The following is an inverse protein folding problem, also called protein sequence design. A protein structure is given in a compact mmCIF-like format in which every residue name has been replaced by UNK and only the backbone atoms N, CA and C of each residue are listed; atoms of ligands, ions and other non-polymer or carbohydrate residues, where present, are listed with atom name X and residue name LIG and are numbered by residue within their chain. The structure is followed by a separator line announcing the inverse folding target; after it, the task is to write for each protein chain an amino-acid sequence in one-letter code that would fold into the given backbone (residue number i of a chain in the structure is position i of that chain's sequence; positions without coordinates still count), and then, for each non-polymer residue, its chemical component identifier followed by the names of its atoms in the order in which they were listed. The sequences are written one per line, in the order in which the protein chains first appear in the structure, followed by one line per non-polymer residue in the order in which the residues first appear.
data_IF_866236124321
#
_entry.id   IF_866236124321
#
_cell.length_a   1.000
_cell.length_b   1.000
_cell.length_c   1.000
_cell.angle_alpha   90.00
_cell.angle_beta   90.00
_cell.angle_gamma   90.00
#
_symmetry.space_group_name_H-M   'P 1'
#
loop_
_entity.id
_entity.type
_entity.pdbx_description
1 polymer ?
#
# COMPACT_ATOMS: atom_id res chain seq x y z
N UNK A 1 -15.53 12.66 -80.53
CA UNK A 1 -16.82 12.52 -80.34
C UNK A 1 -17.13 11.01 -81.23
N UNK A 2 -17.31 10.01 -80.01
CA UNK A 2 -17.84 9.50 -78.77
C UNK A 2 -16.83 8.30 -78.05
N UNK A 3 -16.26 8.64 -76.96
CA UNK A 3 -15.53 7.47 -76.52
C UNK A 3 -16.83 6.53 -75.64
N UNK A 4 -17.06 5.12 -76.19
CA UNK A 4 -18.39 4.03 -75.61
C UNK A 4 -17.23 3.49 -74.25
N UNK A 5 -17.77 3.41 -73.01
CA UNK A 5 -17.25 3.02 -71.97
C UNK A 5 -17.64 1.42 -72.17
N UNK A 6 -16.82 0.78 -71.70
CA UNK A 6 -17.05 -0.80 -71.43
C UNK A 6 -16.34 -0.86 -69.77
N UNK A 7 -17.36 -0.99 -68.74
CA UNK A 7 -17.34 -1.21 -67.45
C UNK A 7 -16.90 -2.69 -66.96
N UNK A 8 -15.99 -3.26 -66.98
CA UNK A 8 -15.66 -4.87 -66.58
C UNK A 8 -15.75 -4.82 -64.84
N UNK A 9 -17.11 -5.24 -64.31
CA UNK A 9 -16.82 -5.43 -62.82
C UNK A 9 -16.41 -6.45 -62.40
N UNK A 10 -15.04 -5.91 -61.56
CA UNK A 10 -14.64 -7.44 -61.44
C UNK A 10 -14.74 -7.24 -59.54
N UNK A 11 -15.84 -8.04 -59.34
CA UNK A 11 -16.39 -8.27 -57.93
C UNK A 11 -14.95 -8.87 -57.23
N UNK A 12 -14.22 -8.14 -56.48
CA UNK A 12 -13.46 -8.65 -55.32
C UNK A 12 -14.42 -9.36 -54.35
N UNK A 13 -14.43 -10.05 -53.73
CA UNK A 13 -15.48 -10.89 -53.08
C UNK A 13 -14.28 -11.18 -51.59
N UNK A 14 -14.54 -9.50 -50.60
CA UNK A 14 -13.47 -9.42 -49.73
C UNK A 14 -14.08 -10.21 -48.80
N UNK A 15 -13.85 -11.43 -48.19
CA UNK A 15 -14.36 -12.61 -47.43
C UNK A 15 -13.71 -11.57 -46.08
N UNK A 16 -15.32 -10.93 -45.89
CA UNK A 16 -14.78 -10.74 -44.11
C UNK A 16 -14.76 -11.39 -43.23
N UNK A 17 -13.77 -12.09 -42.83
CA UNK A 17 -13.31 -12.77 -41.97
C UNK A 17 -13.32 -12.11 -40.51
N UNK A 18 -14.97 -12.07 -40.07
CA UNK A 18 -15.28 -11.94 -38.46
C UNK A 18 -15.00 -13.08 -38.07
N UNK A 19 -13.71 -12.64 -37.52
CA UNK A 19 -13.24 -13.33 -36.47
C UNK A 19 -13.93 -13.24 -35.24
N UNK A 20 -14.85 -14.21 -35.00
CA UNK A 20 -15.87 -13.72 -33.74
C UNK A 20 -15.15 -13.91 -32.40
N UNK A 21 -14.59 -12.48 -32.16
CA UNK A 21 -13.41 -12.68 -30.98
C UNK A 21 -14.40 -13.86 -29.64
N UNK A 22 -13.43 -14.53 -29.31
CA UNK A 22 -13.98 -15.62 -28.23
C UNK A 22 -14.45 -15.03 -27.05
N UNK A 23 -15.30 -15.21 -26.32
CA UNK A 23 -15.69 -14.92 -25.02
C UNK A 23 -14.66 -15.27 -23.91
N UNK A 24 -14.29 -14.78 -22.79
CA UNK A 24 -13.78 -15.45 -21.60
C UNK A 24 -14.62 -16.49 -21.46
N UNK A 25 -14.49 -17.42 -21.00
CA UNK A 25 -14.84 -18.63 -20.37
C UNK A 25 -15.09 -18.49 -18.85
N UNK A 26 -13.63 -18.31 -17.81
CA UNK A 26 -13.42 -18.10 -16.34
C UNK A 26 -12.79 -16.76 -16.59
N UNK A 27 -13.34 -16.59 -14.85
CA UNK A 27 -12.68 -15.14 -14.29
C UNK A 27 -10.89 -15.65 -14.15
N UNK A 28 -10.23 -16.55 -13.69
CA UNK A 28 -8.56 -17.32 -13.99
C UNK A 28 -8.11 -16.94 -15.32
N UNK A 29 -9.13 -17.51 -16.86
CA UNK A 29 -8.88 -16.97 -18.03
C UNK A 29 -8.20 -15.57 -17.94
N UNK A 30 -9.10 -14.84 -17.41
CA UNK A 30 -9.22 -13.53 -17.68
C UNK A 30 -7.80 -13.00 -17.04
N UNK A 31 -8.16 -13.40 -16.04
CA UNK A 31 -6.61 -12.79 -14.75
C UNK A 31 -5.40 -13.05 -15.78
N UNK A 32 -5.45 -14.17 -16.04
CA UNK A 32 -4.18 -14.91 -16.33
C UNK A 32 -4.02 -13.95 -18.03
N UNK A 33 -4.62 -14.02 -18.51
CA UNK A 33 -4.56 -13.76 -19.78
C UNK A 33 -3.98 -11.84 -19.82
N UNK A 34 -4.54 -11.43 -18.55
CA UNK A 34 -4.18 -9.62 -18.71
C UNK A 34 -2.76 -9.92 -17.85
N UNK A 35 -2.26 -10.18 -17.45
CA UNK A 35 -1.28 -10.60 -16.82
C UNK A 35 0.44 -10.35 -17.50
N UNK A 36 0.85 -8.95 -17.21
CA UNK A 36 2.09 -8.67 -17.61
C UNK A 36 3.10 -9.61 -18.12
N UNK A 37 3.59 -9.68 -19.46
CA UNK A 37 5.09 -10.62 -19.12
C UNK A 37 5.86 -10.27 -18.90
N UNK A 38 6.47 -11.75 -18.31
CA UNK A 38 7.81 -11.33 -17.40
C UNK A 38 9.06 -10.82 -17.96
N UNK A 39 9.56 -9.98 -18.12
CA UNK A 39 10.62 -9.75 -18.50
C UNK A 39 12.07 -9.97 -17.66
N UNK A 40 12.97 -10.62 -19.01
CA UNK A 40 14.35 -11.16 -18.24
C UNK A 40 15.31 -10.28 -19.02
N UNK A 41 16.36 -10.24 -18.33
CA UNK A 41 17.48 -9.30 -18.47
C UNK A 41 18.56 -10.28 -18.01
N UNK A 42 19.79 -9.84 -18.45
CA UNK A 42 21.12 -10.30 -18.04
C UNK A 42 22.13 -9.18 -17.97
N UNK A 43 22.58 -8.66 -16.83
CA UNK A 43 23.55 -7.66 -16.50
C UNK A 43 24.77 -7.86 -15.98
N UNK A 44 25.87 -7.10 -16.13
CA UNK A 44 27.11 -7.14 -15.31
C UNK A 44 26.54 -6.46 -13.90
N UNK A 45 26.71 -6.87 -13.03
CA UNK A 45 26.90 -6.13 -11.59
C UNK A 45 28.03 -5.24 -11.28
N UNK A 46 29.15 -5.42 -12.08
CA UNK A 46 30.14 -4.81 -11.98
C UNK A 46 30.27 -3.15 -12.24
N UNK A 47 29.58 -3.04 -13.28
CA UNK A 47 28.74 -2.40 -14.12
C UNK A 47 27.75 -1.10 -13.32
N UNK A 48 27.46 -0.07 -14.08
CA UNK A 48 26.09 0.82 -13.84
C UNK A 48 25.42 0.08 -15.13
N UNK A 49 24.20 -0.02 -14.59
CA UNK A 49 23.39 -0.63 -15.75
C UNK A 49 22.15 0.08 -15.61
N UNK A 50 21.45 0.18 -17.07
CA UNK A 50 20.26 0.68 -17.52
C UNK A 50 19.24 -0.24 -17.98
N UNK A 51 17.94 -0.75 -17.57
CA UNK A 51 17.15 -1.64 -17.33
C UNK A 51 15.76 -1.27 -18.60
N UNK A 52 15.74 -0.87 -19.58
CA UNK A 52 14.14 -0.04 -20.37
C UNK A 52 13.14 -1.23 -20.00
N UNK A 53 12.16 -1.33 -19.17
CA UNK A 53 10.74 -2.38 -19.28
C UNK A 53 9.75 -1.85 -20.99
N UNK A 54 9.35 -2.78 -21.16
CA UNK A 54 8.30 -2.63 -22.14
C UNK A 54 7.08 -1.67 -22.41
N UNK A 55 7.12 -1.33 -21.07
CA UNK A 55 6.01 -0.31 -20.09
C UNK A 55 6.69 1.16 -20.45
N UNK A 56 7.63 1.24 -20.67
CA UNK A 56 8.91 2.42 -20.57
C UNK A 56 9.22 2.56 -19.19
N UNK A 57 8.66 1.68 -17.97
CA UNK A 57 9.47 2.30 -16.94
C UNK A 57 11.09 1.79 -17.13
N UNK A 58 12.07 2.78 -16.84
CA UNK A 58 13.62 2.07 -16.45
C UNK A 58 14.06 2.29 -15.29
N UNK A 59 14.71 1.20 -14.81
CA UNK A 59 15.61 0.99 -13.13
C UNK A 59 16.94 1.22 -13.79
N UNK A 60 17.52 2.07 -13.20
CA UNK A 60 19.01 2.53 -13.41
C UNK A 60 19.42 1.53 -11.64
N UNK A 61 20.58 0.24 -12.26
CA UNK A 61 21.53 -0.31 -11.47
C UNK A 61 22.96 -0.16 -11.03
N UNK A 62 22.75 0.83 -10.25
CA UNK A 62 24.66 1.32 -9.73
C UNK A 62 25.67 0.20 -10.19
N UNK A 63 26.84 0.35 -10.29
CA UNK A 63 27.92 -0.59 -9.98
C UNK A 63 28.00 -0.59 -8.85
N UNK A 64 27.86 -2.43 -8.71
CA UNK A 64 28.03 -3.06 -7.28
C UNK A 64 27.07 -2.93 -6.27
N UNK A 65 25.93 -2.42 -6.32
CA UNK A 65 24.70 -2.55 -5.49
C UNK A 65 23.89 -3.35 -5.65
N UNK A 66 24.57 -4.72 -5.95
CA UNK A 66 23.51 -5.64 -5.24
C UNK A 66 24.36 -7.09 -4.84
N UNK A 67 23.92 -7.32 -3.72
CA UNK A 67 24.68 -8.32 -2.88
C UNK A 67 24.18 -9.87 -2.16
N UNK A 68 24.40 -11.08 -2.06
CA UNK A 68 24.26 -12.07 -1.94
C UNK A 68 23.46 -11.74 -0.03
N UNK A 69 23.28 -12.59 0.33
CA UNK A 69 22.57 -12.47 2.05
C UNK A 69 23.79 -12.48 2.69
N UNK A 70 25.45 -13.00 2.56
CA UNK A 70 26.29 -12.76 3.49
C UNK A 70 26.67 -11.17 3.26
N UNK A 71 26.14 -10.08 2.41
CA UNK A 71 26.92 -9.14 1.91
C UNK A 71 27.80 -9.03 0.68
N UNK A 72 28.20 -10.66 0.43
CA UNK A 72 28.90 -10.24 -1.01
C UNK A 72 28.68 -10.23 -2.11
N UNK A 73 29.51 -9.67 -3.15
CA UNK A 73 29.05 -9.61 -4.20
C UNK A 73 29.08 -10.36 -5.49
N UNK A 74 27.81 -10.66 -6.26
CA UNK A 74 28.14 -12.00 -6.88
C UNK A 74 29.32 -11.78 -7.69
N UNK A 75 29.56 -13.34 -8.09
CA UNK A 75 30.72 -13.35 -9.79
C UNK A 75 30.19 -13.56 -10.99
N UNK A 76 29.95 -12.86 -12.10
CA UNK A 76 29.49 -13.07 -13.25
C UNK A 76 28.53 -12.40 -13.09
N UNK A 77 27.70 -13.00 -13.95
CA UNK A 77 26.48 -12.06 -14.35
C UNK A 77 25.29 -12.11 -13.40
N UNK A 78 24.45 -11.41 -13.63
CA UNK A 78 23.10 -11.31 -12.93
C UNK A 78 22.12 -11.61 -13.51
N UNK A 79 20.38 -12.27 -13.42
CA UNK A 79 19.66 -11.98 -14.45
C UNK A 79 18.63 -11.36 -13.20
N UNK A 80 17.74 -10.61 -13.58
CA UNK A 80 16.99 -9.85 -13.58
C UNK A 80 15.39 -9.78 -13.99
N UNK A 81 14.89 -10.21 -13.25
CA UNK A 81 13.16 -10.10 -13.56
C UNK A 81 12.35 -9.23 -13.21
N UNK A 82 11.76 -8.46 -14.17
CA UNK A 82 10.60 -7.08 -14.27
C UNK A 82 9.50 -7.96 -15.17
N UNK A 83 8.29 -6.96 -13.86
CA UNK A 83 7.00 -7.04 -14.26
C UNK A 83 6.81 -5.55 -14.34
N UNK A 84 5.87 -5.03 -15.21
CA UNK A 84 5.31 -3.59 -15.25
C UNK A 84 3.50 -3.94 -15.26
N UNK A 85 3.36 -2.42 -14.11
CA UNK A 85 2.01 -2.58 -13.83
C UNK A 85 1.84 -1.05 -14.19
N UNK A 86 1.22 -0.87 -15.08
CA UNK A 86 0.86 0.81 -15.09
C UNK A 86 -0.68 1.62 -15.74
N UNK A 87 -1.65 0.20 -16.10
CA UNK A 87 -2.59 0.42 -16.03
C UNK A 87 -4.02 -0.22 -15.45
N UNK A 88 -5.07 0.17 -15.14
CA UNK A 88 -5.72 -0.73 -14.59
C UNK A 88 -6.20 -2.04 -14.63
N UNK A 89 -5.92 -2.70 -16.27
CA UNK A 89 -6.14 -3.94 -16.43
C UNK A 89 -4.94 -4.97 -16.11
N UNK A 90 -3.85 -4.17 -15.66
CA UNK A 90 -2.40 -4.87 -15.11
C UNK A 90 -2.95 -4.86 -13.52
N UNK A 91 -3.36 -3.90 -13.01
CA UNK A 91 -3.83 -4.17 -11.57
C UNK A 91 -4.61 -5.14 -11.49
N UNK A 92 -5.79 -5.07 -12.13
CA UNK A 92 -6.94 -6.24 -12.37
C UNK A 92 -6.50 -7.60 -12.20
N UNK A 93 -5.29 -7.48 -12.87
CA UNK A 93 -4.65 -8.93 -13.41
C UNK A 93 -3.79 -9.59 -12.25
N UNK A 94 -3.61 -8.81 -11.20
CA UNK A 94 -3.16 -8.96 -10.23
C UNK A 94 -3.82 -9.34 -8.44
N UNK A 95 -4.69 -8.49 -8.82
CA UNK A 95 -5.95 -8.35 -7.86
C UNK A 95 -5.84 -6.94 -6.63
N UNK A 96 -4.70 -6.47 -7.17
CA UNK A 96 -4.07 -5.35 -6.85
C UNK A 96 -4.79 -3.93 -6.26
N UNK A 97 -4.52 -3.47 -4.97
CA UNK A 97 -5.57 -2.24 -4.73
C UNK A 97 -4.24 -1.59 -4.28
N UNK A 98 -4.94 0.36 -4.81
CA UNK A 98 -3.66 1.25 -4.26
C UNK A 98 -4.17 2.04 -2.70
N UNK A 99 -3.91 1.08 -1.84
CA UNK A 99 -4.65 1.36 -0.44
C UNK A 99 -2.63 1.09 0.29
N UNK A 100 -2.67 1.67 1.17
CA UNK A 100 -1.73 1.75 2.74
C UNK A 100 -2.45 1.64 3.71
N UNK A 101 -2.47 0.30 3.92
CA UNK A 101 -3.66 0.43 5.45
C UNK A 101 -4.97 0.65 4.35
N UNK A 102 -5.65 1.78 5.60
CA UNK A 102 -6.96 1.68 5.05
C UNK A 102 -6.91 3.23 4.13
N UNK A 103 -5.69 4.03 4.23
CA UNK A 103 -5.28 5.10 3.11
C UNK A 103 -5.25 4.74 1.82
N UNK A 104 -5.93 5.88 1.10
CA UNK A 104 -6.39 5.83 -0.37
C UNK A 104 -4.50 6.19 -1.04
N UNK A 105 -4.57 5.85 -2.27
CA UNK A 105 -3.27 6.05 -2.91
C UNK A 105 -3.79 6.49 -4.09
N UNK A 106 -2.91 7.11 -4.54
CA UNK A 106 -2.71 7.54 -6.35
C UNK A 106 -1.52 7.00 -6.71
N UNK A 107 -1.59 6.28 -8.05
CA UNK A 107 -0.63 5.81 -8.61
C UNK A 107 0.20 6.14 -9.60
N UNK A 108 1.57 6.25 -9.79
CA UNK A 108 2.25 6.31 -11.31
C UNK A 108 2.50 5.04 -11.73
N UNK A 109 2.44 4.29 -11.31
CA UNK A 109 2.57 2.39 -11.68
C UNK A 109 3.56 1.79 -10.48
N UNK A 110 3.72 0.48 -10.63
CA UNK A 110 4.17 -0.52 -10.12
C UNK A 110 5.17 -1.62 -10.78
N UNK A 111 5.79 -1.79 -9.82
CA UNK A 111 6.62 -3.13 -10.70
C UNK A 111 6.75 -3.83 -9.50
N UNK A 112 7.29 -5.47 -10.62
CA UNK A 112 8.05 -6.70 -9.43
C UNK A 112 8.87 -6.68 -9.96
N UNK A 113 9.99 -6.99 -9.13
CA UNK A 113 11.94 -6.74 -9.64
C UNK A 113 12.22 -7.43 -9.06
N UNK A 114 13.11 -8.33 -9.35
CA UNK A 114 13.96 -9.77 -8.75
C UNK A 114 15.41 -9.63 -9.54
N UNK A 115 16.02 -10.04 -8.31
CA UNK A 115 17.63 -10.43 -9.21
C UNK A 115 17.93 -11.74 -8.57
N UNK A 116 18.82 -12.35 -9.58
CA UNK A 116 19.27 -13.57 -8.84
C UNK A 116 20.58 -13.61 -9.48
N UNK A 117 22.05 -14.36 -9.26
CA UNK A 117 22.78 -14.96 -9.25
C UNK A 117 23.18 -16.61 -9.35
N UNK A 118 23.58 -17.44 -10.27
CA UNK A 118 23.31 -18.55 -10.42
C UNK A 118 22.43 -19.91 -9.28
N UNK A 119 20.95 -18.82 -9.43
CA UNK A 119 19.57 -18.97 -9.16
C UNK A 119 19.59 -18.76 -7.75
N UNK A 120 20.17 -17.85 -6.95
CA UNK A 120 20.29 -17.64 -5.33
C UNK A 120 19.73 -15.99 -5.87
N UNK A 121 19.11 -15.74 -5.10
CA UNK A 121 18.50 -14.54 -4.53
C UNK A 121 19.24 -12.94 -4.34
N UNK A 122 19.60 -12.08 -4.89
CA UNK A 122 19.89 -10.77 -4.63
C UNK A 122 19.54 -9.81 -3.83
N UNK A 123 20.23 -9.26 -3.19
CA UNK A 123 19.23 -7.91 -2.50
C UNK A 123 20.45 -6.63 -2.87
N UNK A 124 19.43 -5.14 -2.73
CA UNK A 124 20.34 -4.18 -2.61
C UNK A 124 21.49 -4.16 -1.45
N UNK A 125 22.71 -3.92 -1.45
CA UNK A 125 23.00 -3.12 -0.64
C UNK A 125 22.71 -2.55 0.10
N UNK A 126 22.91 -1.84 1.45
CA UNK A 126 22.22 -0.94 2.90
C UNK A 126 22.55 0.11 2.48
N UNK A 127 23.70 0.61 2.01
CA UNK A 127 24.47 2.12 1.57
C UNK A 127 23.83 2.02 -0.17
N UNK A 128 23.56 1.39 -0.42
CA UNK A 128 22.76 1.68 -2.04
C UNK A 128 21.92 1.85 -2.20
N UNK A 129 21.25 1.99 -3.57
CA UNK A 129 19.99 2.30 -3.70
C UNK A 129 19.77 2.18 -5.21
N UNK A 130 18.83 1.15 -5.85
CA UNK A 130 18.18 1.34 -7.53
C UNK A 130 17.36 2.77 -7.75
N UNK A 131 17.59 3.30 -8.97
CA UNK A 131 16.94 4.00 -9.27
C UNK A 131 15.66 3.66 -10.32
N UNK A 132 14.63 3.66 -9.68
CA UNK A 132 13.23 3.77 -10.66
C UNK A 132 12.56 4.82 -11.49
N UNK A 133 12.34 5.10 -12.56
CA UNK A 133 11.84 5.93 -13.69
C UNK A 133 10.98 5.69 -13.80
N UNK A 134 8.97 6.06 -13.39
CA UNK A 134 7.93 5.54 -13.77
C UNK A 134 7.55 6.69 -14.85
N UNK A 135 6.83 6.35 -16.11
CA UNK A 135 6.90 6.95 -16.78
C UNK A 135 5.53 7.95 -16.46
N UNK A 136 5.39 9.46 -16.46
CA UNK A 136 4.16 10.13 -16.13
C UNK A 136 3.74 11.42 -17.16
N UNK A 137 2.30 11.57 -17.65
CA UNK A 137 1.97 12.61 -18.28
C UNK A 137 2.11 13.60 -17.76
N UNK A 138 1.79 13.71 -16.14
CA UNK A 138 1.78 14.93 -15.48
C UNK A 138 2.59 14.94 -14.19
N UNK A 139 3.08 16.08 -13.61
CA UNK A 139 4.16 15.82 -12.51
C UNK A 139 3.41 16.73 -11.01
N UNK A 140 3.07 15.43 -10.73
CA UNK A 140 2.20 14.80 -9.24
C UNK A 140 3.00 15.27 -7.84
N UNK A 141 3.02 16.27 -7.04
CA UNK A 141 3.49 16.83 -5.87
C UNK A 141 3.41 15.14 -4.79
N UNK A 142 4.57 14.82 -4.23
CA UNK A 142 4.34 14.00 -2.66
C UNK A 142 4.64 12.49 -3.42
N UNK A 143 4.98 12.14 -4.39
CA UNK A 143 5.09 10.90 -5.00
C UNK A 143 6.31 10.50 -4.43
N UNK A 144 6.49 8.97 -3.71
CA UNK A 144 7.28 8.47 -3.02
C UNK A 144 7.39 6.88 -3.71
N UNK A 145 8.34 6.81 -2.83
CA UNK A 145 8.57 4.88 -2.81
C UNK A 145 7.59 4.00 -1.97
N UNK A 146 7.08 3.14 -2.22
CA UNK A 146 6.23 2.29 -1.51
C UNK A 146 6.53 0.60 -1.70
N UNK A 147 6.77 0.17 -0.56
CA UNK A 147 7.13 -1.40 -1.20
C UNK A 147 5.86 -2.47 -0.77
N UNK A 148 5.53 -3.12 -1.52
CA UNK A 148 4.25 -4.18 -1.63
C UNK A 148 4.69 -5.74 -0.40
N UNK A 149 4.11 -5.86 -0.02
CA UNK A 149 3.91 -7.24 1.06
C UNK A 149 3.35 -8.23 0.56
N UNK A 150 3.51 -9.52 -0.37
CA UNK A 150 2.35 -10.21 -0.25
C UNK A 150 1.33 -10.45 1.22
N UNK A 151 -0.06 -10.31 1.38
CA UNK A 151 -0.80 -10.77 2.48
C UNK A 151 -1.74 -11.94 2.38
N UNK A 152 -1.61 -12.60 3.48
CA UNK A 152 -2.24 -13.76 3.66
C UNK A 152 -4.26 -13.65 2.39
N UNK A 153 -4.61 -14.34 1.25
CA UNK A 153 -5.22 -14.22 0.59
C UNK A 153 -5.13 -13.45 -0.67
N UNK A 154 -3.06 -13.34 -1.08
CA UNK A 154 -2.90 -13.59 -2.23
C UNK A 154 -2.94 -11.94 -2.92
N UNK A 155 -3.61 -11.24 -2.32
CA UNK A 155 -3.45 -9.62 -2.22
C UNK A 155 -1.90 -8.92 -2.05
N UNK A 156 -1.97 -8.10 -2.86
CA UNK A 156 -0.76 -7.01 -1.46
C UNK A 156 -1.32 -5.82 -0.85
N UNK A 157 0.06 -5.83 0.27
CA UNK A 157 -0.04 -4.75 1.68
C UNK A 157 0.93 -3.61 1.00
N UNK A 158 0.49 -2.05 0.58
CA UNK A 158 1.41 -1.45 0.40
C UNK A 158 2.16 -0.76 1.73
N UNK A 159 3.27 -0.41 1.93
CA UNK A 159 3.47 0.28 2.89
C UNK A 159 4.61 1.19 2.30
N UNK A 160 4.92 2.86 2.80
CA UNK A 160 5.47 3.80 1.99
C UNK A 160 6.91 3.73 3.04
N UNK A 161 7.85 3.84 2.28
CA UNK A 161 9.89 3.78 2.35
C UNK A 161 9.98 5.07 3.90
N UNK A 162 9.05 5.46 3.68
CA UNK A 162 9.03 6.44 4.90
C UNK A 162 8.56 5.68 6.16
N UNK A 163 7.27 5.37 5.86
CA UNK A 163 7.08 4.54 7.09
C UNK A 163 7.65 3.19 7.41
N UNK A 164 8.52 2.46 6.47
CA UNK A 164 9.40 1.76 6.47
C UNK A 164 10.77 2.48 7.86
N UNK A 165 10.43 2.29 9.16
CA UNK A 165 11.48 2.16 10.23
C UNK A 165 12.82 1.80 9.56
N UNK A 166 13.56 1.88 9.68
CA UNK A 166 15.01 1.85 9.76
C UNK A 166 14.68 1.82 11.36
N UNK A 167 15.57 0.80 11.74
CA UNK A 167 15.80 0.92 13.24
C UNK A 167 16.57 2.03 13.49
N UNK A 168 16.29 3.55 13.77
CA UNK A 168 17.03 4.63 13.77
C UNK A 168 16.78 4.48 15.66
N UNK A 169 17.15 3.23 16.33
CA UNK A 169 17.86 3.35 17.33
C UNK A 169 19.26 3.80 17.14
N UNK A 170 19.59 4.88 18.46
CA UNK A 170 21.02 5.56 18.39
C UNK A 170 21.34 5.79 16.73
N UNK A 171 20.73 7.57 17.46
CA UNK A 171 21.54 8.68 16.77
C UNK A 171 20.89 9.40 18.04
N UNK A 172 21.72 9.22 19.26
CA UNK A 172 21.54 10.13 20.21
C UNK A 172 22.46 10.83 19.78
N UNK A 173 21.75 12.34 19.31
CA UNK A 173 22.26 13.89 19.22
C UNK A 173 21.69 14.22 20.82
N UNK A 174 22.88 14.66 21.86
CA UNK A 174 22.75 15.15 22.77
C UNK A 174 22.95 16.51 22.88
N UNK A 175 22.16 17.05 21.83
CA UNK A 175 22.48 18.78 21.38
C UNK A 175 21.08 19.28 21.45
N UNK A 176 20.25 19.10 22.33
CA UNK A 176 19.12 19.84 22.39
C UNK A 176 19.08 21.56 22.42
N UNK A 177 19.45 21.73 21.63
CA UNK A 177 19.47 23.39 21.59
C UNK A 177 17.82 23.83 21.08
N UNK A 178 16.42 23.12 20.79
CA UNK A 178 15.46 23.64 21.19
C UNK A 178 14.91 23.75 19.23
N UNK A 179 15.73 23.43 18.61
CA UNK A 179 15.75 22.99 16.87
C UNK A 179 15.18 21.91 16.94
N UNK A 180 14.47 20.91 17.60
CA UNK A 180 14.30 19.13 16.98
C UNK A 180 13.44 19.36 15.89
N UNK A 181 14.00 18.97 14.67
CA UNK A 181 13.09 18.38 13.65
C UNK A 181 12.33 17.31 13.53
N UNK A 182 12.09 17.00 14.66
CA UNK A 182 11.12 15.37 14.84
C UNK A 182 9.91 15.74 15.21
N UNK A 183 9.06 15.14 14.77
CA UNK A 183 7.18 14.52 15.51
C UNK A 183 8.04 14.32 16.76
N UNK A 184 7.40 14.42 17.44
CA UNK A 184 7.46 14.02 19.16
C UNK A 184 6.13 13.15 18.98
N UNK A 185 5.96 12.11 18.63
CA UNK A 185 4.43 11.17 19.31
C UNK A 185 4.55 10.62 20.16
N UNK A 186 3.45 10.74 21.16
CA UNK A 186 3.22 9.47 22.26
C UNK A 186 2.26 8.54 21.81
N UNK A 187 3.15 7.33 22.32
CA UNK A 187 2.54 5.98 21.92
C UNK A 187 2.90 5.40 23.17
N UNK A 188 2.24 3.65 22.89
CA UNK A 188 2.50 3.21 24.39
C UNK A 188 3.78 1.81 23.46
N UNK A 189 4.84 2.31 24.33
CA UNK A 189 6.07 1.78 24.65
C UNK A 189 6.33 0.72 25.60
N UNK A 190 5.57 0.10 26.01
CA UNK A 190 5.66 -1.41 26.85
C UNK A 190 3.91 -1.18 27.31
N UNK A 191 3.61 -2.86 27.70
CA UNK A 191 2.78 -3.05 28.11
C UNK A 191 3.14 -4.88 28.66
N UNK A 192 2.92 -4.72 29.31
CA UNK A 192 2.52 -6.22 30.25
C UNK A 192 1.10 -6.73 30.67
N UNK A 193 0.68 -7.73 30.79
CA UNK A 193 -0.42 -8.26 31.79
C UNK A 193 0.05 -9.64 31.72
N UNK A 194 -0.61 -10.09 33.48
CA UNK A 194 -0.19 -11.23 34.30
C UNK A 194 -1.38 -11.63 34.59
N UNK A 195 -1.66 -13.46 34.52
CA UNK A 195 -2.78 -13.87 35.50
C UNK A 195 -1.68 -14.66 35.70
N UNK A 196 -1.65 -15.18 37.27
CA UNK A 196 -0.34 -16.03 38.24
C UNK A 196 0.54 -16.34 37.34
N UNK A 197 1.33 -15.18 37.56
CA UNK A 197 2.41 -14.87 36.97
C UNK A 197 2.68 -15.57 35.14
N UNK A 198 1.60 -15.59 34.59
CA UNK A 198 1.47 -15.62 33.20
C UNK A 198 1.15 -15.05 32.23
N UNK A 199 1.95 -14.44 31.05
CA UNK A 199 1.68 -13.22 30.28
C UNK A 199 0.52 -13.55 29.50
N UNK A 200 -0.36 -12.68 29.46
CA UNK A 200 -1.46 -12.22 28.50
C UNK A 200 -1.68 -11.51 27.43
N UNK A 201 -2.16 -11.77 26.27
CA UNK A 201 -2.41 -11.14 24.86
C UNK A 201 -3.44 -9.79 25.21
N UNK A 202 -2.97 -9.01 24.84
CA UNK A 202 -4.10 -7.84 24.84
C UNK A 202 -5.30 -7.64 24.21
N UNK A 203 -5.98 -7.71 23.90
CA UNK A 203 -7.34 -7.30 23.44
C UNK A 203 -8.52 -6.27 23.58
N UNK A 204 -8.65 -5.43 23.22
CA UNK A 204 -9.81 -4.62 23.03
C UNK A 204 -10.96 -4.85 21.97
N UNK A 205 -12.42 -4.44 22.50
CA UNK A 205 -13.79 -4.29 21.48
C UNK A 205 -13.74 -3.30 20.79
N UNK A 206 -12.71 -3.20 19.49
CA UNK A 206 -12.87 -2.40 18.54
C UNK A 206 -12.29 -2.49 17.70
N UNK A 207 -12.63 -2.20 16.57
CA UNK A 207 -11.68 -2.15 15.18
C UNK A 207 -10.44 -1.80 15.08
N UNK A 208 -10.16 -1.12 15.90
CA UNK A 208 -8.46 -1.17 15.88
C UNK A 208 -7.86 -2.25 16.89
N UNK A 209 -7.00 -3.32 16.26
CA UNK A 209 -6.93 -4.59 16.35
C UNK A 209 -6.15 -4.22 18.11
N UNK A 210 -6.01 -3.81 18.35
CA UNK A 210 -4.74 -3.85 19.28
C UNK A 210 -4.73 -1.96 20.29
N UNK A 211 -4.59 -2.27 21.21
CA UNK A 211 -4.21 -0.74 22.11
C UNK A 211 -3.31 0.23 22.06
N UNK A 212 -2.44 -0.17 21.13
CA UNK A 212 -1.56 0.59 20.18
C UNK A 212 -1.87 1.44 19.59
N UNK A 213 -2.90 0.87 18.73
CA UNK A 213 -3.50 1.55 17.08
C UNK A 213 -4.19 2.60 17.92
N UNK A 214 -4.58 1.93 19.23
CA UNK A 214 -6.38 3.02 19.47
C UNK A 214 -5.45 4.02 20.32
N UNK A 215 -4.57 4.22 21.75
CA UNK A 215 -3.50 4.88 21.98
C UNK A 215 -3.01 6.19 20.82
N UNK A 216 -2.36 5.22 19.63
CA UNK A 216 -1.84 6.23 18.65
C UNK A 216 -2.80 7.35 17.79
N UNK A 217 -4.31 6.64 17.65
CA UNK A 217 -5.24 7.72 16.53
C UNK A 217 -5.44 8.46 17.63
N UNK A 218 -5.94 7.91 18.77
CA UNK A 218 -7.22 8.66 19.81
C UNK A 218 -6.60 9.56 20.51
N UNK A 219 -5.46 9.28 21.48
CA UNK A 219 -4.62 9.98 21.94
C UNK A 219 -4.29 11.76 21.79
N UNK A 220 -5.15 12.61 21.74
CA UNK A 220 -5.29 13.74 21.63
C UNK A 220 -4.73 14.54 23.00
N UNK A 221 -3.56 14.76 23.30
CA UNK A 221 -2.67 15.90 24.23
C UNK A 221 -2.92 17.33 23.36
N UNK A 222 -4.28 18.19 24.67
CA UNK A 222 -4.56 19.84 23.91
C UNK A 222 -3.27 20.42 24.42
N UNK A 223 -3.15 20.02 25.97
CA UNK A 223 -1.76 20.58 26.58
C UNK A 223 -0.41 20.83 26.03
N UNK A 224 0.11 21.52 25.10
CA UNK A 224 1.26 21.77 24.84
C UNK A 224 2.46 21.80 25.86
N UNK A 225 2.02 22.15 27.40
CA UNK A 225 3.10 22.03 27.91
C UNK A 225 3.21 20.39 28.49
N UNK A 226 3.03 20.24 28.88
CA UNK A 226 2.32 18.16 28.89
C UNK A 226 3.24 17.73 28.00
N UNK A 227 2.65 17.39 26.42
CA UNK A 227 3.26 17.04 25.15
C UNK A 227 4.83 17.22 25.32
N UNK A 228 5.36 18.86 25.89
CA UNK A 228 6.57 18.94 25.57
C UNK A 228 7.81 18.20 26.74
N UNK A 229 7.16 18.08 27.96
CA UNK A 229 7.71 17.52 29.01
C UNK A 229 7.95 16.01 29.05
N UNK A 230 6.41 15.20 28.16
CA UNK A 230 7.01 13.65 27.88
C UNK A 230 7.79 13.71 26.86
N UNK A 231 7.94 14.16 25.73
CA UNK A 231 9.16 14.38 25.01
C UNK A 231 10.32 14.72 24.97
N UNK A 232 10.45 15.89 26.31
CA UNK A 232 11.94 16.11 26.52
C UNK A 232 13.07 15.53 27.39
N UNK A 233 12.03 14.94 28.32
CA UNK A 233 12.05 14.00 29.44
C UNK A 233 12.77 12.37 29.14
N UNK A 234 12.78 11.90 28.10
CA UNK A 234 12.71 10.51 27.67
C UNK A 234 12.49 9.88 28.31
N UNK A 235 11.38 10.14 29.79
CA UNK A 235 10.81 9.32 30.52
C UNK A 235 9.99 8.67 30.27
N UNK A 236 9.68 7.19 30.63
CA UNK A 236 8.57 6.50 30.48
C UNK A 236 7.21 6.49 31.98
N UNK A 237 6.36 6.87 30.96
CA UNK A 237 4.85 6.94 32.02
C UNK A 237 5.06 6.05 32.24
N UNK A 238 4.91 4.93 33.77
CA UNK A 238 4.60 3.49 33.66
C UNK A 238 3.19 3.75 34.69
N UNK A 239 2.10 2.93 34.14
CA UNK A 239 1.14 2.87 34.70
C UNK A 239 0.97 0.93 35.40
N UNK A 240 -0.09 1.15 36.27
CA UNK A 240 -0.64 0.33 36.68
C UNK A 240 -2.27 0.28 36.49
N UNK A 241 -2.72 -0.41 35.94
CA UNK A 241 -3.85 -0.34 35.15
C UNK A 241 -5.26 -1.73 35.98
N UNK A 242 -6.52 -0.82 36.82
CA UNK A 242 -7.51 -2.16 37.07
C UNK A 242 -8.38 -1.73 36.34
N UNK A 243 -8.68 -2.91 35.51
CA UNK A 243 -9.74 -3.82 34.90
C UNK A 243 -10.99 -4.07 35.62
N UNK A 244 -12.28 -4.05 35.58
CA UNK A 244 -13.31 -4.93 35.88
C UNK A 244 -13.68 -5.91 34.91
N UNK A 245 -14.59 -6.98 35.27
CA UNK A 245 -15.21 -8.27 34.53
C UNK A 245 -15.40 -7.54 33.86
N UNK A 246 -16.22 -6.45 32.91
CA UNK A 246 -16.41 -6.39 31.56
C UNK A 246 -15.56 -5.37 30.56
N UNK A 247 -14.09 -5.37 31.03
CA UNK A 247 -12.94 -4.94 30.53
C UNK A 247 -12.90 -3.50 30.64
N UNK A 248 -14.10 -2.69 31.55
CA UNK A 248 -13.29 -1.16 31.66
C UNK A 248 -12.22 -0.85 32.60
N UNK A 249 -11.40 -0.12 31.53
CA UNK A 249 -10.35 0.65 33.07
C UNK A 249 -11.31 1.22 34.01
N UNK A 250 -11.25 0.55 35.45
CA UNK A 250 -11.34 1.42 36.60
C UNK A 250 -10.80 2.36 37.46
N UNK A 251 -9.33 1.65 37.41
CA UNK A 251 -8.01 2.64 37.80
C UNK A 251 -7.03 2.29 37.49
N UNK A 252 -6.45 3.50 37.60
CA UNK A 252 -4.91 4.11 37.14
C UNK A 252 -4.08 4.70 37.90
N UNK A 253 -3.06 4.12 38.26
CA UNK A 253 -1.84 4.02 38.80
C UNK A 253 -1.05 4.40 38.48
N UNK A 254 0.20 5.30 39.04
CA UNK A 254 1.54 5.95 39.12
C UNK A 254 2.32 5.06 39.29
N UNK A 255 2.84 3.92 38.59
CA UNK A 255 3.99 3.18 38.98
C UNK A 255 5.64 4.11 38.93
N UNK A 256 6.11 4.47 37.94
CA UNK A 256 7.23 5.53 37.34
C UNK A 256 6.74 6.91 36.87
N UNK A 257 7.34 7.85 37.02
CA UNK A 257 7.56 8.65 35.78
C UNK A 257 6.35 10.02 36.34
N UNK A 258 6.52 11.17 35.42
CA UNK A 258 6.00 11.84 35.90
C UNK A 258 4.92 12.56 36.26
N UNK A 259 4.58 12.68 37.81
CA UNK A 259 2.85 12.57 38.23
C UNK A 259 2.10 13.41 37.50
N UNK A 260 2.60 14.61 37.11
CA UNK A 260 1.18 15.43 36.55
C UNK A 260 0.73 14.56 35.44
N UNK A 261 1.41 14.03 35.00
CA UNK A 261 0.90 13.21 33.67
C UNK A 261 -0.58 12.06 34.18
N UNK A 262 -0.57 12.22 35.17
CA UNK A 262 -1.23 10.71 36.01
C UNK A 262 -3.31 11.21 35.15
N UNK A 263 -2.99 12.07 35.84
CA UNK A 263 -4.72 12.88 35.74
C UNK A 263 -5.30 12.92 33.93
N UNK A 264 -4.47 13.50 33.39
CA UNK A 264 -4.88 13.62 31.92
C UNK A 264 -5.17 12.13 31.20
N UNK A 265 -3.65 11.36 31.80
CA UNK A 265 -3.60 10.12 31.36
C UNK A 265 -5.01 9.04 31.60
N UNK A 266 -5.06 8.87 32.55
CA UNK A 266 -6.21 8.60 33.64
C UNK A 266 -7.57 8.73 32.73
N UNK A 267 -7.92 10.25 32.87
CA UNK A 267 -9.37 10.55 31.92
C UNK A 267 -9.16 10.36 30.61
N UNK A 268 -8.01 10.16 29.94
CA UNK A 268 -8.26 9.37 28.53
C UNK A 268 -8.24 7.75 28.22
N UNK A 269 -7.80 6.85 29.45
CA UNK A 269 -7.50 5.74 29.45
C UNK A 269 -9.08 5.07 29.96
N UNK A 270 -9.42 5.66 31.16
CA UNK A 270 -11.31 5.62 31.85
C UNK A 270 -12.09 5.35 30.61
N UNK A 271 -11.73 6.52 29.47
CA UNK A 271 -12.53 6.61 28.44
C UNK A 271 -12.18 5.40 26.75
N UNK A 272 -11.34 4.68 27.06
CA UNK A 272 -11.28 3.79 26.12
C UNK A 272 -12.38 2.84 25.88
N UNK A 273 -12.27 1.80 24.54
CA UNK A 273 -13.20 0.66 24.38
C UNK A 273 -12.92 -0.46 25.69
N UNK A 274 -13.53 -0.96 25.94
CA UNK A 274 -13.51 -1.37 26.43
C UNK A 274 -12.94 -3.13 26.39
N UNK A 275 -11.65 -4.14 27.19
CA UNK A 275 -11.51 -4.83 27.11
C UNK A 275 -11.68 -6.72 26.34
N UNK A 276 -11.48 -7.48 25.75
CA UNK A 276 -12.33 -8.04 25.54
C UNK A 276 -11.95 -9.21 26.21
N UNK A 277 -11.98 -9.30 27.62
CA UNK A 277 -12.02 -10.27 28.73
C UNK A 277 -11.96 -11.51 28.23
N UNK A 278 -12.87 -11.86 27.31
CA UNK A 278 -13.31 -13.01 27.18
C UNK A 278 -12.23 -13.95 26.26
N UNK A 279 -11.37 -13.03 25.38
CA UNK A 279 -10.51 -13.07 24.55
C UNK A 279 -9.08 -13.48 25.57
N UNK A 280 -9.16 -12.41 26.08
CA UNK A 280 -7.93 -12.56 26.85
C UNK A 280 -7.98 -13.67 28.23
N UNK A 281 -8.80 -14.53 27.75
CA UNK A 281 -9.01 -15.50 29.44
C UNK A 281 -9.06 -14.97 30.84
N UNK A 282 -9.33 -13.95 31.40
CA UNK A 282 -8.94 -13.10 32.65
C UNK A 282 -10.47 -12.71 33.10
N UNK A 283 -10.72 -13.94 34.44
CA UNK A 283 -11.25 -13.17 35.12
C UNK A 283 -11.08 -13.15 36.20
N UNK A 284 -9.40 -13.04 36.48
CA UNK A 284 -9.29 -12.84 38.44
C UNK A 284 -8.92 -12.29 39.03
N UNK A 285 -9.06 -12.13 40.41
CA UNK A 285 -8.52 -11.22 41.24
C UNK A 285 -6.71 -10.77 41.01
N UNK A 286 -5.95 -11.72 40.70
CA UNK A 286 -4.83 -11.66 40.44
C UNK A 286 -3.90 -11.03 39.41
N UNK A 287 -5.45 -10.18 38.60
CA UNK A 287 -4.25 -9.69 37.17
C UNK A 287 -3.60 -8.74 37.71
N UNK A 288 -2.36 -8.60 37.02
CA UNK A 288 -1.59 -7.44 37.04
C UNK A 288 -1.54 -6.94 35.48
N UNK A 289 -1.87 -5.59 35.65
CA UNK A 289 -2.24 -4.77 33.66
C UNK A 289 -1.19 -3.71 33.95
N UNK A 290 0.06 -3.54 33.28
CA UNK A 290 1.22 -2.71 33.13
C UNK A 290 0.66 -2.17 31.89
N UNK A 291 1.14 -0.82 31.96
CA UNK A 291 1.47 -0.15 30.53
C UNK A 291 1.90 1.83 30.88
N UNK A 292 3.26 1.48 30.13
CA UNK A 292 4.30 2.09 29.42
C UNK A 292 3.75 3.04 28.39
N UNK A 293 3.52 4.30 28.42
CA UNK A 293 4.00 5.38 27.94
C UNK A 293 5.16 6.01 27.70
N UNK A 294 5.35 6.52 26.16
CA UNK A 294 6.60 6.91 26.01
C UNK A 294 6.65 8.09 24.87
N UNK A 295 7.60 9.06 24.77
CA UNK A 295 7.12 9.63 23.62
C UNK A 295 8.45 9.27 22.60
N UNK A 296 8.33 8.80 21.51
CA UNK A 296 9.01 8.45 20.45
C UNK A 296 9.63 9.75 19.55
N UNK A 297 10.48 10.43 18.94
CA UNK A 297 11.05 11.22 18.15
C UNK A 297 10.72 10.14 16.84
N UNK A 298 9.72 10.94 16.23
CA UNK A 298 9.87 9.95 14.62
C UNK A 298 10.03 11.18 13.96
N UNK A 299 11.15 11.06 12.64
CA UNK A 299 11.08 11.74 11.93
C UNK A 299 9.73 12.68 10.96
N UNK A 300 9.44 13.21 10.53
CA UNK A 300 8.46 13.57 9.80
C UNK A 300 8.45 13.19 8.88
N UNK A 301 7.70 12.20 8.38
CA UNK A 301 7.33 11.57 6.75
C UNK A 301 8.02 12.55 5.50
N UNK A 302 8.06 13.74 5.72
CA UNK A 302 7.80 14.66 4.50
C UNK A 302 9.83 14.51 4.99
N UNK A 303 10.07 15.05 6.06
CA UNK A 303 11.76 15.40 6.18
C UNK A 303 12.53 14.07 5.94
N UNK A 304 11.79 12.76 5.85
CA UNK A 304 12.43 11.38 6.16
C UNK A 304 12.46 11.06 4.60
N UNK A 305 11.69 11.69 3.96
CA UNK A 305 11.68 11.87 2.72
C UNK A 305 12.85 12.65 1.70
N UNK A 306 12.97 13.95 2.23
CA UNK A 306 13.75 14.30 1.89
C UNK A 306 15.53 14.03 2.41
N UNK A 307 15.80 13.98 3.33
CA UNK A 307 16.95 13.46 3.49
C UNK A 307 17.03 12.20 2.81
N UNK A 308 15.85 10.79 2.28
CA UNK A 308 16.24 9.71 2.17
C UNK A 308 16.81 10.22 0.44
N UNK A 309 16.28 11.09 -0.34
CA UNK A 309 16.72 11.50 -1.55
C UNK A 309 18.12 12.42 -1.60
N UNK A 310 18.14 12.96 -0.75
CA UNK A 310 19.29 13.67 -0.57
C UNK A 310 20.24 12.74 -0.02
N UNK A 311 20.21 11.47 0.01
CA UNK A 311 21.09 10.52 0.95
C UNK A 311 21.42 9.89 -0.62
N UNK A 312 20.83 9.64 -1.51
CA UNK A 312 21.08 8.98 -3.04
C UNK A 312 20.81 9.64 -4.02
N UNK A 313 21.36 11.25 -4.17
CA UNK A 313 21.08 11.85 -4.75
C UNK A 313 22.28 11.82 -6.27
N UNK A 314 23.10 11.48 -5.84
CA UNK A 314 23.93 10.88 -6.41
C UNK A 314 23.75 9.88 -7.87
N UNK A 315 23.03 8.53 -6.97
CA UNK A 315 22.34 7.81 -8.17
C UNK A 315 21.67 8.29 -9.06
N UNK A 316 20.87 9.10 -8.38
CA UNK A 316 20.05 9.55 -9.48
C UNK A 316 20.16 10.65 -10.35
N UNK A 317 21.32 11.45 -9.93
CA UNK A 317 22.05 12.09 -11.14
C UNK A 317 22.48 11.36 -12.26
N UNK A 318 23.29 10.01 -11.61
CA UNK A 318 23.53 8.77 -12.88
C UNK A 318 22.64 8.16 -13.61
N UNK A 319 21.45 8.27 -12.71
CA UNK A 319 20.14 7.38 -13.27
C UNK A 319 19.97 8.72 -14.72
N UNK A 320 19.56 10.12 -14.34
CA UNK A 320 19.44 11.32 -15.20
C UNK A 320 20.11 11.31 -15.87
N UNK A 321 21.15 11.36 -15.99
CA UNK A 321 22.55 11.28 -17.34
C UNK A 321 22.26 9.64 -18.43
N UNK A 322 21.81 9.29 -17.69
CA UNK A 322 21.85 7.54 -18.48
C UNK A 322 20.60 7.69 -18.95
N UNK A 323 19.17 8.04 -18.62
CA UNK A 323 17.95 8.19 -19.20
C UNK A 323 18.08 9.52 -20.12
N UNK A 324 18.90 10.28 -20.58
CA UNK A 324 19.39 11.37 -21.18
C UNK A 324 17.98 12.83 -21.12
N UNK A 325 18.55 13.78 -20.45
CA UNK A 325 17.63 15.01 -20.37
C UNK A 325 16.78 15.48 -21.08
N UNK A 326 16.51 14.98 -22.32
CA UNK A 326 15.19 15.54 -23.22
C UNK A 326 13.81 14.33 -22.80
N UNK A 327 13.93 13.54 -21.97
CA UNK A 327 12.67 12.76 -21.96
C UNK A 327 12.21 12.97 -20.64
N UNK A 328 12.02 14.10 -20.11
CA UNK A 328 12.27 14.08 -18.72
C UNK A 328 10.41 14.61 -18.26
N UNK A 329 9.59 13.39 -18.55
CA UNK A 329 8.38 12.80 -18.33
C UNK A 329 8.67 11.28 -17.05
N UNK A 330 9.17 11.43 -16.34
CA UNK A 330 9.15 10.63 -15.29
C UNK A 330 9.11 10.88 -14.03
N UNK A 331 8.51 10.27 -13.12
CA UNK A 331 9.12 10.46 -11.59
C UNK A 331 10.17 9.44 -11.31
N UNK A 332 11.39 9.95 -10.28
CA UNK A 332 12.33 9.39 -10.76
C UNK A 332 12.75 9.36 -8.88
N UNK A 333 12.45 7.85 -8.44
CA UNK A 333 12.41 7.59 -7.16
C UNK A 333 13.98 6.77 -6.91
N UNK A 334 14.27 6.59 -5.45
CA UNK A 334 15.12 5.98 -5.31
C UNK A 334 14.25 4.78 -4.45
N UNK A 335 14.76 3.25 -4.74
CA UNK A 335 14.95 2.32 -3.52
C UNK A 335 15.72 1.30 -3.25
N UNK A 336 15.41 0.98 -1.93
CA UNK A 336 16.60 -0.34 -1.47
C UNK A 336 16.26 -1.35 -1.21
N UNK A 337 14.79 -2.26 -2.31
CA UNK A 337 14.82 -2.88 -1.88
C UNK A 337 14.61 -3.26 -3.02
N UNK A 338 14.64 -4.68 -3.67
CA UNK A 338 13.91 -5.37 -4.62
C UNK A 338 12.42 -6.15 -3.96
N UNK A 339 11.84 -6.63 -5.22
CA UNK A 339 10.35 -6.83 -5.04
C UNK A 339 9.67 -6.20 -5.29
N UNK A 340 8.46 -5.97 -4.60
CA UNK A 340 6.98 -5.16 -5.48
C UNK A 340 7.12 -3.45 -4.47
N UNK A 341 7.35 -2.93 -5.96
CA UNK A 341 7.79 -1.68 -5.80
C UNK A 341 7.01 -0.63 -6.42
N UNK A 342 6.76 0.34 -5.83
CA UNK A 342 5.41 1.02 -6.26
C UNK A 342 5.59 2.84 -6.00
N UNK A 343 5.37 3.34 -7.04
CA UNK A 343 5.56 5.09 -7.51
C UNK A 343 4.19 5.60 -7.28
N UNK A 344 4.05 6.00 -5.31
CA UNK A 344 2.43 6.86 -5.04
C UNK A 344 2.59 7.67 -4.55
N UNK A 345 1.58 8.57 -4.25
CA UNK A 345 1.20 9.64 -3.14
C UNK A 345 0.27 9.26 -2.02
N UNK A 346 -0.20 9.41 -0.87
CA UNK A 346 -0.95 9.72 -0.03
C UNK A 346 -2.21 9.96 -1.00
N UNK A 347 -3.55 9.91 -1.23
CA UNK A 347 -4.83 10.92 -1.45
C UNK A 347 -5.35 11.49 -0.15
N UNK A 348 -5.44 12.78 -0.62
CA UNK A 348 -6.22 13.17 1.20
C UNK A 348 -7.24 14.36 0.37
N UNK A 349 -8.19 13.68 0.85
CA UNK A 349 -9.73 14.19 0.17
C UNK A 349 -9.90 14.48 1.73
N UNK A 350 -10.57 16.02 1.84
CA UNK A 350 -10.78 16.59 3.02
C UNK A 350 -12.62 16.04 3.32
N UNK A 351 -13.03 15.56 2.24
CA UNK A 351 -14.43 15.17 2.19
C UNK A 351 -14.84 13.60 3.73
N UNK A 352 -15.60 13.64 4.13
CA UNK A 352 -16.33 12.65 4.82
C UNK A 352 -16.10 11.01 4.03
N UNK A 353 -15.33 10.17 5.23
CA UNK A 353 -14.85 9.19 4.45
C UNK A 353 -16.25 8.10 4.95
N UNK A 354 -16.59 6.67 4.05
CA UNK A 354 -17.33 5.75 4.55
C UNK A 354 -17.18 4.77 4.18
N UNK A 355 -17.83 3.41 4.15
CA UNK A 355 -17.77 2.24 3.59
C UNK A 355 -19.03 2.18 2.47
N UNK A 356 -18.63 2.17 1.52
CA UNK A 356 -19.41 1.63 0.44
C UNK A 356 -19.55 0.15 -0.14
N UNK A 357 -20.65 0.11 -0.38
CA UNK A 357 -21.04 -1.30 0.20
C UNK A 357 -21.91 -1.41 -1.33
N UNK A 358 -21.05 -2.69 -2.12
CA UNK A 358 -21.68 -2.70 -3.11
C UNK A 358 -21.91 -4.71 -3.56
N UNK A 359 -23.33 -4.98 -3.38
CA UNK A 359 -23.90 -5.95 -3.83
C UNK A 359 -24.20 -6.58 -5.48
N UNK A 360 -23.70 -7.62 -5.15
CA UNK A 360 -23.91 -8.29 -6.96
C UNK A 360 -25.08 -9.32 -6.87
N UNK A 361 -25.94 -9.35 -8.54
CA UNK A 361 -27.03 -10.62 -8.02
C UNK A 361 -27.16 -10.79 -9.41
N UNK A 362 -27.38 -12.37 -9.43
CA UNK A 362 -27.23 -13.24 -10.54
C UNK A 362 -26.30 -13.46 -10.88
N UNK A 363 -25.23 -13.96 -10.17
CA UNK A 363 -23.57 -14.42 -10.29
C UNK A 363 -23.33 -15.10 -9.60
N UNK A 364 -22.47 -16.40 -9.47
CA UNK A 364 -21.91 -16.59 -8.50
C UNK A 364 -20.01 -16.44 -8.76
N UNK A 365 -19.44 -16.50 -7.65
CA UNK A 365 -17.47 -16.06 -7.43
C UNK A 365 -17.38 -15.10 -7.39
N UNK A 366 -17.98 -14.07 -7.35
CA UNK A 366 -18.04 -12.50 -7.71
C UNK A 366 -17.11 -12.13 -7.49
N UNK A 367 -15.80 -11.52 -8.39
CA UNK A 367 -14.71 -10.06 -8.29
C UNK A 367 -15.23 -9.10 -8.29
N UNK A 368 -15.22 -8.14 -7.21
CA UNK A 368 -15.23 -6.57 -7.15
C UNK A 368 -14.73 -5.46 -7.00
N UNK A 369 -13.76 -4.80 -7.78
CA UNK A 369 -13.29 -3.85 -8.49
C UNK A 369 -14.00 -2.14 -8.47
N UNK A 370 -13.39 -1.16 -7.25
CA UNK A 370 -13.41 0.43 -8.17
C UNK A 370 -12.09 0.68 -8.15
N UNK A 371 -12.81 1.21 -9.63
CA UNK A 371 -11.80 2.61 -10.24
C UNK A 371 -12.46 4.03 -9.77
N UNK A 372 -11.20 4.42 -9.55
CA UNK A 372 -11.73 6.02 -8.99
C UNK A 372 -11.43 6.93 -10.49
N UNK A 373 -12.32 7.78 -11.10
CA UNK A 373 -12.41 8.44 -12.15
C UNK A 373 -11.59 9.80 -12.34
N UNK A 374 -11.62 9.96 -10.89
CA UNK A 374 -10.91 11.58 -10.40
C UNK A 374 -9.17 11.17 -10.40
N UNK A 375 -8.85 10.34 -9.61
CA UNK A 375 -7.29 9.72 -9.36
C UNK A 375 -7.00 8.23 -10.09
N UNK A 376 -5.92 8.25 -10.18
CA UNK A 376 -5.20 7.12 -10.78
C UNK A 376 -4.98 6.45 -9.43
N UNK A 377 -6.09 5.36 -8.96
CA UNK A 377 -6.76 4.72 -8.24
C UNK A 377 -7.48 3.14 -8.30
N UNK A 378 -7.42 2.60 -7.85
CA UNK A 378 -8.25 1.14 -7.71
C UNK A 378 -8.04 0.54 -6.35
N UNK A 379 -9.19 -0.36 -6.45
CA UNK A 379 -9.53 -0.49 -5.00
C UNK A 379 -10.42 -2.33 -5.29
N UNK A 380 -9.70 -3.42 -4.29
CA UNK A 380 -10.39 -4.22 -4.73
C UNK A 380 -11.78 -4.67 -3.27
N UNK A 381 -12.99 -4.85 -3.52
CA UNK A 381 -13.87 -5.33 -2.58
C UNK A 381 -13.39 -6.44 -1.94
N UNK A 382 -13.74 -5.85 -0.27
CA UNK A 382 -14.00 -7.15 0.77
C UNK A 382 -14.77 -8.09 0.63
N UNK A 383 -15.36 -8.98 0.76
CA UNK A 383 -16.31 -10.13 1.02
C UNK A 383 -16.79 -10.10 2.86
N UNK A 384 -17.71 -9.50 2.41
CA UNK A 384 -18.81 -9.62 3.81
C UNK A 384 -20.18 -9.81 3.79
N UNK A 385 -20.71 -10.32 4.95
CA UNK A 385 -21.75 -10.83 4.69
C UNK A 385 -22.76 -10.80 3.81
N UNK A 386 -22.18 -11.20 2.53
CA UNK A 386 -22.77 -11.31 0.71
C UNK A 386 -22.55 -10.36 0.77
N UNK A 387 -21.83 -9.11 1.06
CA UNK A 387 -21.54 -7.76 -0.15
C UNK A 387 -19.89 -7.61 -0.21
N UNK A 388 -19.61 -6.78 -0.86
CA UNK A 388 -18.97 -6.13 -1.41
C UNK A 388 -18.22 -4.61 -0.76
N UNK A 389 -17.58 -4.75 0.72
CA UNK A 389 -17.55 -3.91 0.95
C UNK A 389 -16.19 -2.82 0.84
N UNK A 390 -16.41 -1.74 0.68
CA UNK A 390 -14.78 -0.91 0.00
C UNK A 390 -14.80 0.34 1.34
N UNK A 391 -14.01 0.00 2.27
CA UNK A 391 -13.67 1.14 3.51
C UNK A 391 -12.76 2.45 2.74
N UNK A 392 -13.37 3.37 4.05
CA UNK A 392 -12.80 5.05 4.13
C UNK A 392 -12.59 5.35 2.94
N UNK A 393 -14.31 5.43 1.80
CA UNK A 393 -14.05 6.31 0.58
C UNK A 393 -14.41 7.47 0.69
N UNK A 394 -13.35 8.73 0.17
CA UNK A 394 -14.53 9.75 -0.04
C UNK A 394 -15.87 9.93 -0.15
N UNK A 395 -16.86 10.60 0.51
CA UNK A 395 -18.29 10.51 -0.29
C UNK A 395 -18.51 11.47 -1.16
N UNK A 396 -19.11 11.18 -2.26
CA UNK A 396 -19.27 11.98 -3.51
C UNK A 396 -18.42 11.69 -4.74
N UNK A 397 -16.73 10.70 -4.40
CA UNK A 397 -16.46 9.90 -5.17
C UNK A 397 -16.71 9.70 -6.47
N UNK A 398 -16.56 9.83 -7.24
CA UNK A 398 -17.03 9.15 -9.03
C UNK A 398 -16.06 8.22 -8.86
N UNK A 399 -16.08 6.81 -9.57
CA UNK A 399 -15.98 5.73 -9.25
C UNK A 399 -16.74 4.83 -10.65
N UNK A 400 -16.28 4.31 -10.89
CA UNK A 400 -16.29 2.47 -11.62
C UNK A 400 -16.29 1.42 -11.22
N UNK A 401 -17.24 0.72 -11.06
CA UNK A 401 -17.31 -0.86 -10.39
C UNK A 401 -17.50 -1.11 -11.18
N UNK A 402 -16.69 -2.25 -11.29
CA UNK A 402 -16.45 -3.51 -12.06
C UNK A 402 -16.70 -5.14 -11.37
N UNK A 403 -17.42 -5.81 -11.99
CA UNK A 403 -18.04 -6.70 -11.21
C UNK A 403 -17.83 -7.96 -12.14
N UNK A 404 -17.34 -9.24 -11.79
CA UNK A 404 -16.81 -10.22 -12.91
C UNK A 404 -17.05 -11.27 -12.06
N UNK A 405 -17.98 -12.18 -12.42
CA UNK A 405 -18.36 -13.61 -11.81
C UNK A 405 -18.57 -14.64 -12.86
N UNK A 406 -19.63 -15.55 -12.44
CA UNK A 406 -20.00 -16.81 -13.09
C UNK A 406 -21.57 -16.45 -13.54
N UNK A 407 -22.21 -16.99 -14.63
CA UNK A 407 -23.46 -17.19 -14.91
C UNK A 407 -23.52 -18.74 -15.88
N UNK A 408 -24.25 -19.78 -15.20
CA UNK A 408 -24.23 -20.69 -16.00
C UNK A 408 -22.46 -21.36 -16.86
N UNK A 409 -22.11 -21.20 -15.85
CA UNK A 409 -20.29 -21.72 -15.80
C UNK A 409 -19.30 -20.94 -17.35
N UNK A 410 -20.31 -19.72 -17.20
CA UNK A 410 -19.66 -18.77 -17.99
C UNK A 410 -18.92 -17.29 -17.30
N UNK A 411 -17.91 -16.66 -17.75
CA UNK A 411 -17.36 -15.51 -17.25
C UNK A 411 -18.40 -14.30 -17.86
N UNK A 412 -18.66 -13.56 -16.80
CA UNK A 412 -19.77 -12.34 -17.28
C UNK A 412 -19.59 -11.11 -16.72
N UNK A 413 -19.66 -10.27 -17.02
CA UNK A 413 -19.31 -9.08 -16.53
C UNK A 413 -20.33 -7.56 -16.05
N UNK A 414 -20.00 -6.56 -15.26
CA UNK A 414 -20.69 -6.13 -15.32
C UNK A 414 -20.02 -4.91 -14.98
N UNK A 415 -19.87 -3.07 -15.59
CA UNK A 415 -19.47 -2.18 -15.55
C UNK A 415 -20.40 -1.31 -15.38
N UNK A 416 -20.45 -0.60 -14.49
CA UNK A 416 -21.37 0.47 -13.83
C UNK A 416 -20.02 1.52 -13.50
N UNK A 417 -21.02 3.10 -13.90
CA UNK A 417 -20.15 4.05 -12.76
C UNK A 417 -21.11 4.77 -12.37
N UNK A 418 -20.84 5.42 -10.88
CA UNK A 418 -21.95 6.03 -9.85
C UNK A 418 -20.92 6.75 -8.62
N UNK A 419 -21.42 7.29 -8.10
CA UNK A 419 -21.05 7.91 -7.29
C UNK A 419 -21.03 7.41 -5.79
N UNK A 420 -20.18 7.46 -4.79
CA UNK A 420 -20.10 7.16 -3.53
C UNK A 420 -21.45 7.59 -2.88
N UNK A 421 -21.75 6.88 -1.76
CA UNK A 421 -23.07 7.79 -0.84
C UNK A 421 -23.02 6.40 -0.06
N UNK A 422 -24.00 7.20 0.63
CA UNK A 422 -23.81 5.72 2.07
C UNK A 422 -24.91 4.87 1.88
N UNK A 423 -25.69 4.97 0.97
CA UNK A 423 -27.01 4.03 0.18
C UNK A 423 -26.31 2.84 -0.64
N UNK A 424 -26.58 1.62 -0.04
CA UNK A 424 -26.01 0.57 -1.10
C UNK A 424 -26.24 0.40 -2.18
N UNK A 425 -25.32 -0.03 -2.59
CA UNK A 425 -25.42 0.09 -4.98
C UNK A 425 -25.36 -1.50 -4.93
N UNK A 426 -26.20 -2.07 -5.60
CA UNK A 426 -26.53 -3.23 -6.91
C UNK A 426 -25.71 -2.79 -8.41
N UNK A 427 -24.93 -3.70 -8.24
CA UNK A 427 -24.32 -4.10 -9.37
C UNK A 427 -25.24 -5.06 -10.03
N UNK A 428 -25.43 -4.84 -11.32
CA UNK A 428 -26.14 -5.51 -12.12
C UNK A 428 -25.93 -5.02 -13.52
N UNK A 429 -26.60 -5.96 -14.57
CA UNK A 429 -26.46 -5.90 -15.90
C UNK A 429 -25.33 -6.97 -16.78
N UNK A 430 -24.74 -8.37 -16.55
CA UNK A 430 -24.11 -8.65 -16.13
C UNK A 430 -23.70 -9.53 -17.78
N UNK A 431 -22.77 -9.24 -18.49
CA UNK A 431 -23.14 -9.85 -20.07
C UNK A 431 -21.83 -10.50 -20.26
N UNK A 432 -21.26 -11.72 -21.47
CA UNK A 432 -20.29 -12.23 -21.79
C UNK A 432 -19.61 -11.49 -22.55
N UNK A 433 -18.35 -11.32 -22.11
CA UNK A 433 -17.84 -10.50 -23.03
C UNK A 433 -16.24 -11.01 -23.37
N UNK A 434 -15.20 -10.46 -24.75
CA UNK A 434 -14.14 -10.33 -24.91
C UNK A 434 -13.07 -10.07 -23.73
N UNK A 435 -11.42 -10.35 -24.33
CA UNK A 435 -10.64 -9.81 -23.30
C UNK A 435 -10.35 -8.11 -24.08
N UNK A 436 -10.39 -8.37 -25.66
CA UNK A 436 -10.62 -7.07 -25.91
C UNK A 436 -11.53 -5.68 -25.59
N UNK A 437 -13.02 -5.92 -25.47
CA UNK A 437 -14.00 -5.44 -25.11
C UNK A 437 -13.77 -5.64 -23.46
N UNK A 438 -13.26 -5.99 -22.81
CA UNK A 438 -12.87 -6.04 -21.17
C UNK A 438 -11.89 -4.94 -21.14
N UNK A 439 -10.58 -5.11 -21.91
CA UNK A 439 -9.45 -4.11 -22.02
C UNK A 439 -9.71 -2.34 -22.20
N UNK A 440 -10.86 -2.48 -23.25
CA UNK A 440 -11.48 -1.40 -23.73
C UNK A 440 -12.49 -0.44 -22.35
N UNK A 441 -13.22 -1.30 -22.27
CA UNK A 441 -14.15 -0.55 -20.76
C UNK A 441 -13.48 -0.06 -19.68
N UNK A 442 -12.02 -0.95 -19.42
CA UNK A 442 -11.69 -0.47 -17.82
C UNK A 442 -10.60 0.41 -17.80
N UNK A 443 -9.65 0.85 -19.28
CA UNK A 443 -9.18 2.20 -19.16
C UNK A 443 -9.91 3.00 -19.30
#
# INVERSE_FOLDING_TARGET
MRKHLAFLLACVCIGLYSCSEKNVETAEELFSALRPPIQQKTIDPSQDNLIEGAKGIKIFIPANSLVQKDGTRPAGTVSISLEEFISSSDFFSRRLSTLSGTKLLETGGMINITASANGEPLHVDEESAIIVAFPTKDTLPGMQTFYGDTVSGGGLSWQAASQMSPMVAAVADSSDDGSSFYEKKINVCGYLATVNNKEITWKINHADSTIFNYVEKNLILRDSALCREICESNALLDLILTIDSIGKITGVELKDGPARLLTPMKSFLQNMPAFDMSSMNTTSADAEYNLSICCNKAIPADMFRENFEKKYAAYKDQALKAIGKTELRYYVLSAKKLGWINCDRFYDDPAPKIDFAVTTAGITNPHVMLIFENINSVMQGEEKNGQFVFRNIPVNSKVKVIGIGENNKQAVLAIQSTVVTKSQFTLADYHTFSLEQFQERIK
#
